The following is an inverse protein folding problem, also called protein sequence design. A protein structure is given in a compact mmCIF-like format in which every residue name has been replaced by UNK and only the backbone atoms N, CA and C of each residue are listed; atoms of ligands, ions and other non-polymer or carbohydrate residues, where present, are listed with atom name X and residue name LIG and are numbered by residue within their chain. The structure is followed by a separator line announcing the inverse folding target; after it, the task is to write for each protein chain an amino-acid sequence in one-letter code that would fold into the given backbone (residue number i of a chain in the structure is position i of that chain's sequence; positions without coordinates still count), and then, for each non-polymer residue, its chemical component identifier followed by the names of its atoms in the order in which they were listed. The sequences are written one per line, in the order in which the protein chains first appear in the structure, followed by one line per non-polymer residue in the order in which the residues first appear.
data_IF_325150245026
#
_entry.id   IF_325150245026
#
_cell.length_a   1.000
_cell.length_b   1.000
_cell.length_c   1.000
_cell.angle_alpha   90.00
_cell.angle_beta   90.00
_cell.angle_gamma   90.00
#
_symmetry.space_group_name_H-M   'P 1'
#
loop_
_entity.id
_entity.type
_entity.pdbx_description
1 polymer ?
#
# COMPACT_ATOMS: atom_id res chain seq x y z
N UNK A 1 -5.60 52.45 23.93
CA UNK A 1 -6.42 51.34 23.83
C UNK A 1 -6.47 50.68 22.26
N UNK A 2 -6.16 50.12 21.72
CA UNK A 2 -6.03 50.13 20.09
C UNK A 2 -7.53 49.67 19.70
N UNK A 3 -7.89 50.70 18.72
CA UNK A 3 -9.17 50.18 17.78
C UNK A 3 -9.15 49.05 17.09
N UNK A 4 -10.07 47.76 17.08
CA UNK A 4 -9.83 46.70 16.82
C UNK A 4 -10.87 46.95 15.43
N UNK A 5 -10.04 46.97 14.21
CA UNK A 5 -10.60 46.58 12.86
C UNK A 5 -11.35 45.20 12.68
N UNK A 6 -12.50 45.55 12.96
CA UNK A 6 -13.31 44.05 12.60
C UNK A 6 -13.35 44.08 10.68
N UNK A 7 -12.43 43.71 10.39
CA UNK A 7 -12.61 43.37 8.80
C UNK A 7 -13.61 42.59 8.66
N UNK A 8 -14.55 42.83 8.16
CA UNK A 8 -16.25 42.33 7.96
C UNK A 8 -15.56 41.83 6.31
N UNK A 9 -15.45 40.41 6.02
CA UNK A 9 -14.93 40.22 4.97
C UNK A 9 -16.55 39.79 4.02
N UNK A 10 -16.42 40.72 3.00
CA UNK A 10 -17.77 40.88 2.29
C UNK A 10 -18.29 39.33 2.02
N UNK A 11 -19.64 38.63 2.17
CA UNK A 11 -20.00 37.11 1.87
C UNK A 11 -19.84 36.58 0.55
N UNK A 12 -19.53 37.69 -0.74
CA UNK A 12 -18.95 37.89 -2.08
C UNK A 12 -17.70 36.78 -2.04
N UNK A 13 -16.67 37.57 -1.29
CA UNK A 13 -15.35 36.55 -0.89
C UNK A 13 -15.18 35.62 -0.18
N UNK A 14 -16.46 35.38 0.49
CA UNK A 14 -16.60 33.80 1.37
C UNK A 14 -16.73 32.93 0.20
N UNK A 15 -17.98 33.47 -0.19
CA UNK A 15 -18.94 32.10 -1.54
C UNK A 15 -17.20 32.31 -2.70
N UNK A 16 -16.79 32.81 -2.96
CA UNK A 16 -15.77 32.48 -3.90
C UNK A 16 -14.31 31.73 -3.12
N UNK A 17 -14.01 31.72 -1.90
CA UNK A 17 -12.85 30.98 -1.46
C UNK A 17 -13.77 29.59 -1.28
N UNK A 18 -15.49 29.08 -0.65
CA UNK A 18 -15.74 27.67 -0.84
C UNK A 18 -16.07 26.87 -1.90
N UNK A 19 -16.11 28.20 -3.01
CA UNK A 19 -16.12 27.64 -4.68
C UNK A 19 -15.05 27.38 -5.29
N UNK A 20 -13.85 28.30 -4.99
CA UNK A 20 -12.67 27.42 -5.12
C UNK A 20 -12.27 26.32 -4.18
N UNK A 21 -12.24 26.17 -2.99
CA UNK A 21 -11.86 24.83 -2.51
C UNK A 21 -12.50 23.82 -3.02
N UNK A 22 -13.73 23.78 -3.35
CA UNK A 22 -14.80 23.24 -3.90
C UNK A 22 -14.07 22.25 -5.39
N UNK A 23 -13.72 23.29 -6.07
CA UNK A 23 -13.11 23.29 -7.48
C UNK A 23 -11.65 22.28 -7.39
N UNK A 24 -11.29 22.24 -6.26
CA UNK A 24 -9.47 21.98 -6.41
C UNK A 24 -9.65 20.83 -5.40
N UNK A 25 -10.79 19.95 -4.83
CA UNK A 25 -10.78 19.03 -4.43
C UNK A 25 -10.71 17.56 -5.16
N UNK A 26 -9.67 17.33 -6.36
CA UNK A 26 -9.20 15.60 -6.61
C UNK A 26 -8.54 15.51 -6.20
N UNK A 27 -8.77 14.49 -4.79
CA UNK A 27 -7.61 14.25 -4.21
C UNK A 27 -7.63 12.78 -4.79
N UNK A 28 -6.73 12.23 -5.69
CA UNK A 28 -6.44 10.87 -5.85
C UNK A 28 -5.65 10.51 -5.04
N UNK A 29 -6.75 9.47 -3.99
CA UNK A 29 -5.60 8.62 -3.18
C UNK A 29 -5.23 7.21 -3.54
N UNK A 30 -4.02 7.58 -4.92
CA UNK A 30 -3.47 6.71 -4.98
C UNK A 30 -2.51 6.49 -3.98
N UNK A 31 -3.03 5.20 -3.50
CA UNK A 31 -2.32 5.12 -1.85
C UNK A 31 -0.95 4.95 -2.37
N UNK A 32 0.40 5.04 -1.60
CA UNK A 32 1.46 4.73 -1.36
C UNK A 32 2.31 3.72 -2.50
N UNK A 33 2.59 4.07 -3.55
CA UNK A 33 3.00 3.21 -4.26
C UNK A 33 4.29 1.95 -3.93
N UNK A 34 5.12 2.34 -2.28
CA UNK A 34 5.46 1.47 -1.79
C UNK A 34 4.81 0.65 -0.53
N UNK A 35 4.43 -0.48 -1.63
CA UNK A 35 3.27 -1.76 -1.08
C UNK A 35 3.89 -1.94 -0.06
N UNK A 36 4.32 -1.75 1.11
CA UNK A 36 4.45 -2.90 2.39
C UNK A 36 3.02 -3.27 2.54
N UNK A 37 2.63 -4.25 1.77
CA UNK A 37 1.85 -5.73 2.37
C UNK A 37 2.38 -6.90 3.33
N UNK A 38 2.14 -7.06 4.07
CA UNK A 38 2.52 -8.02 4.97
C UNK A 38 1.46 -8.99 5.41
N UNK A 39 1.84 -10.53 5.33
CA UNK A 39 1.07 -11.24 5.45
C UNK A 39 1.64 -12.23 6.51
N UNK A 40 0.84 -12.52 7.85
CA UNK A 40 0.91 -13.59 8.59
C UNK A 40 1.12 -15.26 8.38
N UNK A 41 1.24 -16.40 8.05
CA UNK A 41 1.12 -17.54 7.98
C UNK A 41 1.10 -18.71 9.49
N UNK A 42 0.96 -19.54 8.83
CA UNK A 42 1.37 -20.61 10.52
C UNK A 42 2.48 -20.69 10.52
N UNK A 43 3.00 -21.21 11.40
CA UNK A 43 4.48 -21.34 11.95
C UNK A 43 5.17 -20.68 12.35
N UNK A 44 4.78 -19.14 12.51
CA UNK A 44 5.66 -17.90 13.12
C UNK A 44 6.19 -17.71 11.25
N UNK A 45 5.52 -17.76 10.16
CA UNK A 45 6.02 -17.64 8.79
C UNK A 45 5.65 -16.19 8.68
N UNK A 46 6.24 -15.46 7.83
CA UNK A 46 6.15 -13.80 7.60
C UNK A 46 6.65 -13.81 6.28
N UNK A 47 5.65 -12.82 5.74
CA UNK A 47 6.09 -12.63 3.91
C UNK A 47 5.77 -10.78 3.94
N UNK A 48 6.35 -10.00 3.21
CA UNK A 48 6.34 -8.88 3.21
C UNK A 48 6.99 -8.69 1.71
N UNK A 49 5.84 -7.63 0.63
CA UNK A 49 6.54 -6.98 -0.23
C UNK A 49 7.99 -6.22 -0.03
N UNK A 50 8.60 -6.14 -0.75
CA UNK A 50 10.74 -5.27 -0.54
C UNK A 50 9.62 -4.70 -1.27
N UNK A 51 10.24 -2.92 -0.68
CA UNK A 51 9.93 -1.66 -1.10
C UNK A 51 11.18 -1.42 -1.59
N UNK A 52 12.15 -1.96 -1.81
CA UNK A 52 13.63 -1.56 -2.57
C UNK A 52 13.32 -1.07 -3.90
N UNK A 53 12.23 -1.25 -4.51
CA UNK A 53 11.67 -0.82 -6.20
C UNK A 53 11.43 -2.12 -6.91
N UNK A 54 11.46 -3.29 -6.66
CA UNK A 54 11.86 -4.54 -7.55
C UNK A 54 9.94 -5.51 -6.89
N UNK A 55 9.72 -5.01 -5.63
CA UNK A 55 8.32 -5.72 -5.70
C UNK A 55 8.40 -6.41 -5.69
N UNK A 56 8.89 -7.33 -4.76
CA UNK A 56 9.78 -8.70 -4.81
C UNK A 56 9.40 -9.07 -3.27
N UNK A 57 8.32 -10.32 -3.12
CA UNK A 57 8.29 -11.07 -2.10
C UNK A 57 9.59 -11.80 -1.29
N UNK A 58 9.25 -11.18 0.14
CA UNK A 58 10.61 -11.95 0.92
C UNK A 58 10.20 -12.27 2.01
N UNK A 59 9.87 -13.50 2.25
CA UNK A 59 9.76 -14.26 3.31
C UNK A 59 10.45 -14.79 5.00
N UNK A 60 10.38 -15.00 5.70
CA UNK A 60 10.69 -15.27 7.23
C UNK A 60 10.22 -16.36 7.75
N UNK A 61 10.79 -17.08 8.19
CA UNK A 61 10.54 -17.71 9.34
C UNK A 61 10.83 -18.08 10.42
N UNK A 62 11.02 -18.83 11.66
CA UNK A 62 10.92 -18.37 12.90
C UNK A 62 12.36 -18.53 13.02
N UNK A 63 13.49 -19.22 12.27
CA UNK A 63 14.88 -19.18 12.30
C UNK A 63 15.54 -17.93 11.75
N UNK A 64 14.71 -17.03 11.11
CA UNK A 64 15.09 -15.96 10.90
C UNK A 64 16.01 -16.30 9.34
N UNK A 65 15.33 -17.54 8.25
CA UNK A 65 16.09 -18.09 7.45
C UNK A 65 14.80 -16.93 6.23
N UNK A 66 15.44 -16.18 5.47
CA UNK A 66 15.66 -15.61 4.39
C UNK A 66 14.86 -16.62 2.87
N UNK A 67 13.78 -16.82 2.92
CA UNK A 67 13.25 -17.46 1.72
C UNK A 67 13.06 -16.66 0.64
N UNK A 68 13.89 -15.98 -0.16
CA UNK A 68 13.79 -15.15 -1.51
C UNK A 68 12.03 -16.80 -1.75
N UNK A 69 11.02 -16.01 -1.67
CA UNK A 69 10.36 -16.89 -2.64
C UNK A 69 10.55 -16.72 -4.31
N UNK A 70 11.55 -17.23 -4.84
CA UNK A 70 11.94 -17.25 -6.10
C UNK A 70 11.39 -18.22 -7.05
N UNK A 71 9.68 -18.16 -6.46
CA UNK A 71 9.62 -19.54 -7.23
C UNK A 71 9.45 -19.15 -8.60
N UNK A 72 9.65 -18.41 -9.26
CA UNK A 72 9.41 -17.68 -11.06
C UNK A 72 10.39 -17.02 -11.30
N UNK A 73 11.22 -18.07 -12.43
CA UNK A 73 12.52 -17.46 -13.20
C UNK A 73 12.39 -15.77 -13.93
N UNK A 74 10.82 -15.41 -13.79
CA UNK A 74 10.57 -13.97 -14.01
C UNK A 74 9.49 -13.85 -12.87
N UNK A 75 9.63 -12.86 -11.85
CA UNK A 75 8.81 -12.22 -10.43
C UNK A 75 8.42 -11.38 -11.44
N UNK A 76 7.02 -10.98 -11.36
CA UNK A 76 6.30 -9.96 -12.01
C UNK A 76 6.40 -9.11 -10.61
N UNK A 77 6.30 -7.73 -10.66
CA UNK A 77 6.27 -6.96 -9.73
C UNK A 77 4.78 -7.00 -9.37
N UNK A 78 4.65 -7.08 -7.79
CA UNK A 78 3.59 -7.20 -6.67
C UNK A 78 2.95 -6.26 -6.36
N UNK A 79 1.66 -6.56 -6.48
CA UNK A 79 0.87 -5.01 -6.39
C UNK A 79 0.24 -5.15 -4.76
N UNK A 80 -0.38 -6.88 -3.99
CA UNK A 80 -0.50 -6.79 -3.09
C UNK A 80 -0.38 -8.60 -2.62
N UNK A 81 -0.35 -8.36 -1.05
CA UNK A 81 0.09 -9.64 -0.44
C UNK A 81 -0.95 -10.14 0.46
N UNK A 82 -1.75 -11.04 0.41
CA UNK A 82 -2.61 -11.37 1.60
C UNK A 82 -2.25 -13.29 1.93
N UNK A 83 -2.49 -13.36 2.82
CA UNK A 83 -2.12 -14.66 3.61
C UNK A 83 -3.10 -15.35 4.65
N UNK A 84 -2.73 -16.45 5.17
CA UNK A 84 -3.89 -17.27 5.65
C UNK A 84 -2.77 -18.77 6.21
N UNK A 85 -3.64 -19.61 7.24
CA UNK A 85 -3.19 -20.95 7.79
C UNK A 85 -2.68 -22.16 6.64
N UNK A 86 -1.49 -22.20 6.22
CA UNK A 86 -1.01 -22.87 5.16
C UNK A 86 -0.37 -22.51 3.72
N UNK A 87 -1.00 -20.96 3.40
CA UNK A 87 -0.96 -20.37 2.22
C UNK A 87 -1.01 -19.46 2.14
N UNK A 88 -0.52 -18.35 0.96
CA UNK A 88 -0.03 -17.29 0.42
C UNK A 88 -0.56 -16.92 -0.96
N UNK A 89 -1.31 -15.37 -1.16
CA UNK A 89 -1.54 -15.41 -2.16
C UNK A 89 -1.12 -13.87 -2.66
N UNK A 90 -0.79 -13.57 -3.45
CA UNK A 90 -0.07 -12.28 -4.75
C UNK A 90 -0.99 -11.63 -5.66
N UNK A 91 -0.98 -10.23 -5.89
CA UNK A 91 -1.69 -9.78 -7.22
C UNK A 91 -0.42 -9.01 -7.87
N UNK A 92 -0.08 -9.61 -8.64
CA UNK A 92 0.74 -9.09 -9.87
C UNK A 92 0.36 -7.44 -10.15
N UNK A 93 1.17 -6.71 -10.56
CA UNK A 93 1.34 -5.26 -10.84
C UNK A 93 0.62 -4.66 -11.96
N UNK A 94 1.39 -5.83 -13.30
CA UNK A 94 0.99 -5.87 -14.55
C UNK A 94 -0.61 -5.91 -14.78
N UNK A 95 -1.07 -6.98 -14.82
CA UNK A 95 -2.50 -7.64 -15.21
C UNK A 95 -3.22 -7.88 -13.94
N UNK A 96 -3.09 -7.74 -12.66
CA UNK A 96 -4.18 -7.79 -11.22
C UNK A 96 -4.16 -9.64 -11.19
N UNK A 97 -3.32 -10.23 -11.87
CA UNK A 97 -4.01 -11.73 -11.61
C UNK A 97 -3.37 -12.35 -10.03
N UNK A 98 -4.28 -12.79 -9.49
CA UNK A 98 -3.92 -13.46 -8.41
C UNK A 98 -3.10 -15.21 -8.44
N UNK A 99 -1.99 -15.01 -7.92
CA UNK A 99 -1.09 -16.04 -7.60
C UNK A 99 -1.15 -16.67 -6.19
N UNK A 100 -1.55 -18.30 -5.89
CA UNK A 100 -1.64 -18.60 -4.43
C UNK A 100 -0.79 -19.67 -4.90
N UNK A 101 -0.18 -19.87 -3.24
CA UNK A 101 0.97 -21.24 -3.26
C UNK A 101 0.83 -21.47 -1.87
N UNK A 102 0.94 -22.73 -1.56
CA UNK A 102 0.74 -23.38 0.07
C UNK A 102 2.03 -22.61 0.45
N UNK A 103 2.26 -23.30 1.70
CA UNK A 103 3.58 -22.74 2.26
C UNK A 103 4.13 -24.01 2.74
N UNK A 104 3.53 -25.17 2.20
CA UNK A 104 3.95 -26.37 2.61
C UNK A 104 5.30 -27.20 1.99
N UNK A 105 6.17 -25.98 0.87
CA UNK A 105 6.68 -26.14 0.45
C UNK A 105 8.44 -25.54 1.38
N UNK A 106 7.90 -24.75 2.13
CA UNK A 106 9.05 -24.26 2.90
C UNK A 106 10.00 -24.47 4.12
#
# INVERSE_FOLDING_TARGET
MPLQKCYFLPPISSFFIVVFSLLFVTAFGYGSPGLISAAFGENEFFCAIDASGEQQIICWDKTNKISLVSTFDFVPSIASLSGGEGFLCDITANNSQAFCWDLLDF
#
